data_IF_290358315601
#
_entry.id   IF_290358315601
#
_cell.length_a   1.000
_cell.length_b   1.000
_cell.length_c   1.000
_cell.angle_alpha   90.00
_cell.angle_beta   90.00
_cell.angle_gamma   90.00
#
_symmetry.space_group_name_H-M   'P 1'
#
loop_
_entity.id
_entity.type
_entity.pdbx_description
1 polymer ?
#
# COMPACT_ATOMS: atom_id res chain seq x y z
N UNK A 1 18.88 3.72 3.51
CA UNK A 1 20.07 4.36 4.42
C UNK A 1 20.07 6.00 2.89
N UNK A 2 20.63 5.69 2.24
CA UNK A 2 20.93 6.64 1.00
C UNK A 2 19.27 7.74 0.87
N UNK A 3 17.92 7.15 0.68
CA UNK A 3 17.03 8.66 0.10
C UNK A 3 16.91 9.19 1.73
N UNK A 4 17.24 8.32 2.83
CA UNK A 4 16.80 8.95 4.30
C UNK A 4 18.21 10.35 4.50
N UNK A 5 19.38 9.98 4.26
CA UNK A 5 20.17 10.81 4.29
C UNK A 5 19.74 12.03 3.03
N UNK A 6 19.90 11.77 2.09
CA UNK A 6 19.42 12.68 1.35
C UNK A 6 18.27 13.86 1.45
N UNK A 7 17.42 12.80 1.66
CA UNK A 7 15.81 14.13 2.57
C UNK A 7 16.28 14.56 3.52
N UNK A 8 17.18 14.54 4.43
CA UNK A 8 17.51 15.04 5.31
C UNK A 8 18.60 16.24 5.13
N UNK A 9 19.69 16.14 4.49
CA UNK A 9 20.42 17.26 3.85
C UNK A 9 19.81 18.07 3.02
N UNK A 10 18.81 17.82 2.23
CA UNK A 10 18.10 18.67 1.05
C UNK A 10 17.05 19.63 2.45
N UNK A 11 16.73 18.74 3.16
CA UNK A 11 15.65 19.74 4.40
C UNK A 11 16.60 20.49 5.21
N UNK A 12 17.75 20.52 5.25
CA UNK A 12 18.59 21.03 6.52
C UNK A 12 18.84 22.57 5.35
N UNK A 13 19.29 22.02 4.39
CA UNK A 13 19.26 23.64 3.04
C UNK A 13 18.40 24.41 2.55
N UNK A 14 17.07 23.56 2.61
CA UNK A 14 16.02 24.14 1.68
C UNK A 14 15.06 23.69 2.86
N UNK A 15 14.46 24.09 3.63
CA UNK A 15 13.22 23.62 4.80
C UNK A 15 12.18 23.80 4.21
N UNK A 16 11.97 24.78 3.53
CA UNK A 16 10.67 24.97 3.00
C UNK A 16 10.53 24.68 1.18
N UNK A 17 11.72 24.41 0.56
CA UNK A 17 11.33 23.83 -0.84
C UNK A 17 11.92 22.66 -0.93
N UNK A 18 12.01 21.72 -0.29
CA UNK A 18 12.58 20.41 0.09
C UNK A 18 11.49 19.45 -0.50
N UNK A 19 11.80 18.74 -1.72
CA UNK A 19 10.36 17.78 -1.99
C UNK A 19 11.16 16.39 -1.39
N UNK A 20 10.11 16.10 -0.38
CA UNK A 20 9.80 14.95 -0.12
C UNK A 20 8.56 13.70 0.52
N UNK A 21 8.55 13.05 0.62
CA UNK A 21 7.70 11.77 0.64
C UNK A 21 7.43 11.11 2.32
N UNK A 22 6.01 11.47 2.54
CA UNK A 22 5.42 11.42 4.13
C UNK A 22 4.27 10.30 3.36
N UNK A 23 4.15 9.09 5.04
CA UNK A 23 3.36 7.98 4.76
C UNK A 23 2.27 8.46 6.17
N UNK A 24 1.67 9.00 6.10
CA UNK A 24 0.72 9.52 7.56
C UNK A 24 0.27 8.11 8.23
N UNK A 25 0.16 8.30 9.06
CA UNK A 25 -0.64 7.06 9.59
C UNK A 25 -2.01 6.29 9.70
N UNK A 26 -2.38 5.32 9.22
CA UNK A 26 -3.37 5.08 8.79
C UNK A 26 -4.58 5.52 9.80
N UNK A 27 -6.00 5.87 9.71
CA UNK A 27 -7.04 5.97 10.51
C UNK A 27 -7.23 4.55 11.07
N UNK A 28 -7.09 4.46 12.14
CA UNK A 28 -7.91 3.03 13.43
C UNK A 28 -9.05 2.60 12.64
N UNK A 29 -10.03 3.25 12.23
CA UNK A 29 -11.27 2.66 11.39
C UNK A 29 -11.09 1.64 10.48
N UNK A 30 -10.05 2.43 9.22
CA UNK A 30 -9.63 1.21 8.19
C UNK A 30 -9.11 -0.14 8.96
N UNK A 31 -9.13 -0.63 10.16
CA UNK A 31 -8.37 -1.81 10.36
C UNK A 31 -9.70 -2.33 11.46
N UNK A 32 -10.58 -1.38 11.77
CA UNK A 32 -11.30 -2.83 12.51
C UNK A 32 -11.72 -3.60 11.97
N UNK A 33 -12.71 -3.70 11.50
CA UNK A 33 -12.87 -5.23 10.38
C UNK A 33 -11.69 -6.09 10.77
N UNK A 34 -10.25 -5.81 10.04
CA UNK A 34 -9.23 -6.49 9.98
C UNK A 34 -8.89 -6.91 11.31
N UNK A 35 -8.84 -5.99 12.51
CA UNK A 35 -8.64 -6.94 13.95
C UNK A 35 -9.91 -7.54 14.41
N UNK A 36 -10.98 -7.37 14.03
CA UNK A 36 -11.79 -7.97 14.32
C UNK A 36 -11.42 -9.74 13.87
N UNK A 37 -11.55 -9.57 12.49
CA UNK A 37 -11.14 -10.79 11.46
C UNK A 37 -10.01 -11.58 12.51
N UNK A 38 -8.93 -10.91 12.76
CA UNK A 38 -7.92 -11.25 13.34
C UNK A 38 -7.80 -12.25 14.62
N UNK A 39 -8.68 -11.38 15.60
CA UNK A 39 -9.57 -12.00 16.62
C UNK A 39 -10.35 -13.19 17.13
N UNK A 40 -10.88 -13.58 15.72
CA UNK A 40 -11.85 -14.60 15.53
C UNK A 40 -10.98 -15.91 15.24
N UNK A 41 -9.55 -15.39 15.16
CA UNK A 41 -8.52 -16.47 14.88
C UNK A 41 -7.68 -16.17 15.89
N UNK A 42 -7.86 -16.05 17.07
CA UNK A 42 -7.06 -15.95 18.15
C UNK A 42 -6.29 -14.81 18.25
N UNK A 43 -5.92 -14.01 17.43
CA UNK A 43 -4.72 -12.86 17.50
C UNK A 43 -4.99 -11.79 17.29
N UNK A 44 -4.72 -10.87 18.40
CA UNK A 44 -4.78 -9.42 18.62
C UNK A 44 -3.63 -8.40 17.95
N UNK A 45 -4.11 -7.70 17.01
CA UNK A 45 -3.55 -6.92 15.96
C UNK A 45 -3.52 -5.10 16.64
N UNK A 46 -2.33 -5.00 17.04
CA UNK A 46 -1.76 -3.42 17.56
C UNK A 46 -1.74 -2.52 16.74
N UNK A 47 -2.70 -1.83 16.00
CA UNK A 47 -2.35 -0.89 15.10
C UNK A 47 -1.79 0.59 15.71
N UNK A 48 -1.83 0.59 17.33
CA UNK A 48 -1.25 1.56 18.43
C UNK A 48 0.12 2.62 17.20
N UNK A 49 1.30 1.80 17.08
CA UNK A 49 1.98 2.23 15.86
C UNK A 49 2.70 1.32 15.11
N UNK A 50 3.45 1.82 13.79
CA UNK A 50 4.06 1.47 13.14
C UNK A 50 4.83 -0.19 13.58
N UNK A 51 5.54 0.26 14.72
CA UNK A 51 6.44 -0.85 15.15
C UNK A 51 5.23 -2.50 15.69
N UNK A 52 4.66 -1.35 16.30
CA UNK A 52 3.48 -2.80 16.93
C UNK A 52 2.72 -3.28 16.19
N UNK A 53 2.34 -2.83 15.17
CA UNK A 53 1.86 -3.15 14.05
C UNK A 53 2.43 -4.27 13.64
N UNK A 54 3.85 -4.02 12.94
CA UNK A 54 4.83 -4.96 12.57
C UNK A 54 4.60 -6.24 13.78
N UNK A 55 5.26 -6.16 14.98
CA UNK A 55 5.31 -7.08 15.76
C UNK A 55 4.01 -8.05 15.91
N UNK A 56 2.68 -7.39 16.15
CA UNK A 56 1.47 -8.06 15.90
C UNK A 56 1.78 -9.03 14.92
N UNK A 57 1.49 -8.24 13.42
CA UNK A 57 1.77 -9.33 12.64
C UNK A 57 2.83 -10.33 12.42
N UNK A 58 3.61 -10.09 13.11
CA UNK A 58 5.26 -10.94 12.97
C UNK A 58 4.67 -12.36 13.67
N UNK A 59 3.60 -12.05 14.88
CA UNK A 59 3.55 -12.97 15.55
C UNK A 59 1.66 -14.08 15.14
N UNK A 60 1.40 -13.25 14.26
CA UNK A 60 -0.03 -13.65 13.82
C UNK A 60 0.76 -15.01 12.63
N UNK A 61 0.97 -16.16 12.84
CA UNK A 61 1.38 -17.41 12.53
C UNK A 61 0.78 -18.58 13.15
N UNK A 62 -0.05 -19.41 12.05
CA UNK A 62 -0.59 -20.40 11.89
C UNK A 62 0.19 -21.61 11.27
N UNK A 63 0.37 -22.36 12.17
CA UNK A 63 1.54 -23.48 11.71
C UNK A 63 0.66 -24.62 10.88
N UNK A 64 -0.28 -24.84 10.63
CA UNK A 64 -0.94 -25.61 9.45
C UNK A 64 -1.77 -24.37 8.69
N UNK A 65 -1.35 -23.44 8.21
CA UNK A 65 -1.51 -22.41 7.23
C UNK A 65 -0.73 -21.48 6.94
N UNK A 66 0.93 -21.47 6.53
CA UNK A 66 1.88 -20.54 6.62
C UNK A 66 1.46 -19.35 5.20
N UNK A 67 -0.26 -19.21 4.76
CA UNK A 67 -0.18 -17.84 3.81
C UNK A 67 -1.31 -17.03 4.83
N UNK A 68 -1.76 -17.59 6.07
CA UNK A 68 -2.68 -16.81 6.66
C UNK A 68 -1.73 -15.56 6.90
N UNK A 69 -0.47 -15.44 7.61
CA UNK A 69 0.39 -14.40 7.72
C UNK A 69 0.59 -13.53 6.38
N UNK A 70 0.79 -13.95 5.46
CA UNK A 70 1.07 -13.04 3.59
C UNK A 70 -0.39 -13.05 3.68
N UNK A 71 -1.54 -13.21 3.88
CA UNK A 71 -3.18 -13.12 3.76
C UNK A 71 -3.55 -11.77 4.39
N UNK A 72 -2.72 -11.87 5.71
CA UNK A 72 -3.07 -10.60 7.12
C UNK A 72 -2.43 -9.22 6.76
N UNK A 73 -1.49 -9.56 6.21
CA UNK A 73 -0.47 -8.46 5.68
C UNK A 73 -0.58 -7.70 4.44
N UNK A 74 -1.56 -8.63 3.53
CA UNK A 74 -1.71 -7.92 2.21
C UNK A 74 -3.11 -7.25 2.96
N UNK A 75 -4.03 -7.84 3.69
CA UNK A 75 -4.98 -6.99 3.98
C UNK A 75 -4.55 -6.17 4.81
N UNK A 76 -3.87 -6.24 5.99
CA UNK A 76 -3.23 -4.82 6.28
C UNK A 76 -2.68 -3.46 5.62
N UNK A 77 -2.26 -3.77 4.41
CA UNK A 77 -1.71 -3.43 3.44
C UNK A 77 -2.64 -2.16 2.79
N UNK A 78 -3.96 -2.98 2.52
CA UNK A 78 -5.05 -1.97 1.82
C UNK A 78 -5.71 -1.42 3.05
N UNK A 79 -5.31 -0.93 3.89
CA UNK A 79 -6.13 -0.22 5.20
C UNK A 79 -4.85 1.00 5.58
N UNK A 80 -3.58 1.18 4.83
CA UNK A 80 -2.92 1.65 5.28
C UNK A 80 -3.48 3.23 3.79
N UNK A 81 -3.23 4.60 4.81
CA UNK A 81 -2.94 5.45 4.08
C UNK A 81 -2.00 5.61 2.59
N UNK A 82 -2.34 6.13 1.43
CA UNK A 82 -1.22 6.14 0.43
C UNK A 82 -0.24 7.33 0.79
N UNK A 83 1.27 6.52 0.42
CA UNK A 83 1.89 7.29 0.40
C UNK A 83 1.94 8.74 -0.56
N UNK A 84 3.07 9.71 0.01
CA UNK A 84 2.46 11.24 -0.47
C UNK A 84 3.82 12.21 -1.00
N UNK A 85 3.89 12.36 -1.93
CA UNK A 85 5.00 13.42 -2.39
C UNK A 85 4.39 14.79 -1.43
N UNK A 86 5.19 15.76 -1.08
CA UNK A 86 5.00 17.00 -0.93
C UNK A 86 6.13 17.81 -0.62
N UNK A 87 6.10 19.12 -1.00
CA UNK A 87 7.18 20.23 -0.38
C UNK A 87 6.96 20.12 0.89
N UNK A 88 8.52 20.30 1.39
CA UNK A 88 8.59 20.29 3.37
C UNK A 88 7.67 21.55 3.60
N UNK A 89 7.94 22.76 2.70
CA UNK A 89 6.65 24.03 3.23
C UNK A 89 5.77 24.05 3.45
N UNK A 90 4.83 22.50 2.76
CA UNK A 90 3.38 22.58 3.15
C UNK A 90 2.61 21.99 4.08
N UNK A 91 3.58 21.33 4.83
CA UNK A 91 3.41 20.62 6.05
C UNK A 91 4.48 21.02 7.28
N UNK A 92 3.69 20.71 8.68
CA UNK A 92 4.23 20.73 9.86
C UNK A 92 5.37 19.75 9.87
N UNK A 93 6.12 19.89 10.71
CA UNK A 93 7.50 18.49 10.74
C UNK A 93 7.22 17.47 11.39
N UNK A 94 5.80 17.43 12.33
CA UNK A 94 5.29 16.06 12.89
C UNK A 94 4.57 15.07 11.90
N UNK A 95 4.28 15.84 10.79
CA UNK A 95 3.60 15.61 9.63
C UNK A 95 4.53 14.84 8.79
N UNK A 96 5.66 15.08 8.98
CA UNK A 96 7.33 14.86 7.63
C UNK A 96 6.98 13.21 7.75
N UNK A 97 6.76 12.63 8.60
CA UNK A 97 6.70 11.29 9.20
C UNK A 97 6.65 10.20 7.85
N UNK A 98 6.79 9.33 7.64
CA UNK A 98 7.12 8.15 7.40
C UNK A 98 6.55 6.82 7.52
N UNK A 99 5.17 6.58 8.53
CA UNK A 99 4.45 5.37 8.97
C UNK A 99 4.92 4.04 8.64
N UNK A 100 5.20 3.54 6.94
CA UNK A 100 5.30 2.07 6.97
C UNK A 100 7.14 1.99 6.90
N UNK A 101 7.75 3.17 6.91
CA UNK A 101 9.12 2.81 7.49
C UNK A 101 10.13 3.65 8.34
N UNK A 102 8.96 3.66 9.65
CA UNK A 102 9.57 4.33 10.37
C UNK A 102 10.73 5.44 10.43
N UNK A 103 10.43 6.51 9.32
CA UNK A 103 11.74 7.64 9.13
C UNK A 103 10.63 8.45 9.65
N UNK A 104 11.76 9.21 10.14
CA UNK A 104 11.18 10.75 10.70
C UNK A 104 11.23 11.78 9.48
N UNK A 105 11.73 11.48 8.02
CA UNK A 105 12.08 12.10 7.04
C UNK A 105 12.42 11.26 6.07
N UNK A 106 11.62 11.31 4.80
CA UNK A 106 11.96 10.49 3.80
C UNK A 106 11.82 10.77 2.40
N UNK A 107 12.80 10.51 1.35
CA UNK A 107 12.68 11.05 -0.08
C UNK A 107 12.89 9.92 -1.09
N UNK A 108 13.01 10.12 -2.27
CA UNK A 108 13.23 9.31 -3.18
C UNK A 108 14.50 9.61 -3.64
N UNK A 109 15.26 9.30 -4.03
CA UNK A 109 16.38 9.93 -4.36
C UNK A 109 17.29 8.70 -5.56
N UNK A 110 16.95 7.59 -5.63
CA UNK A 110 17.65 6.36 -6.00
C UNK A 110 17.50 6.06 -7.52
N UNK A 111 16.27 6.75 -8.34
CA UNK A 111 15.88 6.09 -9.42
C UNK A 111 15.52 7.60 -10.38
N UNK A 112 16.55 8.21 -10.37
CA UNK A 112 16.08 9.52 -11.17
C UNK A 112 15.70 8.99 -12.82
N UNK A 113 15.89 8.03 -13.44
CA UNK A 113 15.81 7.68 -14.79
C UNK A 113 14.17 6.92 -15.12
N UNK A 114 13.35 6.95 -14.06
CA UNK A 114 12.46 6.09 -14.07
C UNK A 114 10.96 6.95 -12.85
N UNK A 115 11.81 8.14 -12.37
CA UNK A 115 10.71 9.04 -11.30
C UNK A 115 11.17 10.15 -11.18
N UNK A 116 10.57 11.02 -11.70
CA UNK A 116 10.28 12.68 -11.79
C UNK A 116 10.76 13.34 -10.01
N UNK A 117 10.47 12.62 -9.20
CA UNK A 117 11.00 13.29 -7.61
C UNK A 117 12.40 12.93 -7.61
N UNK A 118 12.50 12.00 -8.15
CA UNK A 118 13.95 11.77 -8.12
C UNK A 118 14.77 12.70 -8.51
N UNK A 119 14.56 13.21 -9.85
CA UNK A 119 14.87 14.43 -10.70
C UNK A 119 15.14 15.59 -9.91
N UNK A 120 13.99 15.80 -9.21
CA UNK A 120 13.95 17.08 -8.55
C UNK A 120 15.00 16.96 -7.08
N UNK A 121 14.84 15.81 -6.84
CA UNK A 121 15.89 15.70 -5.55
C UNK A 121 17.21 15.78 -5.60
N UNK A 122 17.55 15.31 -6.32
CA UNK A 122 19.07 15.30 -7.31
C UNK A 122 19.34 16.84 -7.87
N UNK A 123 18.22 17.31 -8.22
CA UNK A 123 18.88 19.12 -8.89
C UNK A 123 18.57 20.04 -7.37
N UNK A 124 18.09 19.28 -6.32
CA UNK A 124 18.07 20.24 -4.48
C UNK A 124 19.16 20.03 -4.11
N UNK A 125 19.58 18.22 -4.34
CA UNK A 125 20.85 18.03 -3.36
C UNK A 125 22.16 18.51 -4.40
N UNK A 126 22.30 18.76 -5.53
CA UNK A 126 23.33 19.17 -6.50
C UNK A 126 23.53 20.44 -5.72
N UNK A 127 22.11 21.47 -6.15
CA UNK A 127 22.50 22.65 -5.46
C UNK A 127 23.02 22.92 -3.88
N UNK A 128 22.58 22.28 -2.88
CA UNK A 128 22.43 22.06 -1.32
C UNK A 128 24.25 21.88 -1.33
N UNK A 129 25.08 21.15 -1.89
CA UNK A 129 26.59 20.54 -2.47
C UNK A 129 27.58 21.78 -3.07
N UNK A 130 26.16 22.86 -3.79
CA UNK A 130 27.47 24.26 -4.47
C UNK A 130 27.71 23.27 -5.52
N UNK A 131 27.27 22.32 -6.32
CA UNK A 131 27.71 21.77 -7.79
C UNK A 131 26.83 22.69 -8.63
N UNK A 132 25.48 22.76 -8.63
CA UNK A 132 25.12 23.61 -9.96
C UNK A 132 24.20 24.59 -8.66
N UNK A 133 23.57 25.74 -9.41
CA UNK A 133 22.18 27.01 -8.72
C UNK A 133 21.07 26.00 -8.86
N UNK A 134 20.39 26.44 -7.64
CA UNK A 134 18.54 25.71 -7.21
C UNK A 134 17.91 26.44 -8.76
N UNK A 135 17.28 25.36 -9.38
CA UNK A 135 16.43 26.26 -10.68
C UNK A 135 15.50 26.73 -9.76
N UNK A 136 15.04 27.72 -11.16
CA UNK A 136 14.30 29.00 -10.60
C UNK A 136 13.06 28.33 -10.56
N UNK A 137 12.72 27.09 -11.54
CA UNK A 137 11.10 26.75 -10.81
C UNK A 137 11.49 25.93 -9.84
N UNK A 138 12.43 25.50 -8.96
CA UNK A 138 12.10 24.59 -7.91
C UNK A 138 12.27 26.00 -6.51
N UNK A 139 12.13 27.01 -6.98
CA UNK A 139 12.42 28.32 -6.20
C UNK A 139 10.77 28.59 -5.85
N UNK A 140 10.22 28.56 -6.84
CA UNK A 140 8.72 28.30 -6.47
C UNK A 140 7.76 27.52 -5.66
N UNK A 141 7.12 28.18 -4.40
CA UNK A 141 5.74 27.18 -3.41
C UNK A 141 5.25 26.92 -4.47
N UNK A 142 4.57 27.61 -5.39
CA UNK A 142 3.09 26.92 -6.03
C UNK A 142 3.83 26.30 -7.16
N UNK A 143 5.04 26.18 -7.43
CA UNK A 143 5.07 25.31 -8.92
C UNK A 143 5.83 23.73 -7.99
N UNK A 144 6.30 24.03 -6.76
CA UNK A 144 6.23 22.63 -6.00
C UNK A 144 4.84 22.31 -5.81
N UNK A 145 3.80 22.83 -5.61
CA UNK A 145 2.63 22.56 -4.49
C UNK A 145 2.11 21.17 -6.04
N UNK A 146 1.89 22.30 -7.29
CA UNK A 146 1.31 21.64 -8.73
C UNK A 146 2.35 20.17 -8.79
N UNK A 147 3.57 20.44 -8.92
CA UNK A 147 4.23 19.08 -9.15
C UNK A 147 4.27 18.54 -7.85
N UNK A 148 4.19 18.39 -6.86
CA UNK A 148 3.79 17.22 -5.76
C UNK A 148 2.38 16.96 -6.33
N UNK A 149 1.53 17.56 -6.53
CA UNK A 149 0.08 16.81 -6.89
C UNK A 149 0.33 16.20 -8.53
N UNK A 150 1.20 16.65 -9.33
CA UNK A 150 1.41 16.07 -10.61
C UNK A 150 2.09 14.40 -10.29
N UNK A 151 3.04 14.77 -9.45
CA UNK A 151 3.38 13.20 -9.19
C UNK A 151 2.32 11.91 -8.50
N UNK A 152 2.37 12.85 -7.70
CA UNK A 152 0.78 11.75 -6.79
C UNK A 152 -0.14 11.38 -7.50
N UNK A 153 -0.51 12.38 -8.51
CA UNK A 153 -1.50 11.68 -9.29
C UNK A 153 -1.21 10.55 -10.40
N UNK A 154 0.22 10.87 -11.38
CA UNK A 154 0.80 10.20 -12.29
C UNK A 154 0.96 8.91 -11.56
N UNK A 155 1.64 9.01 -10.16
CA UNK A 155 2.32 7.31 -9.20
C UNK A 155 1.11 6.58 -8.78
N UNK A 156 0.00 7.31 -8.65
CA UNK A 156 -1.52 6.55 -8.13
C UNK A 156 -1.60 5.65 -10.13
N UNK A 157 -1.74 6.73 -11.03
CA UNK A 157 -1.80 6.13 -12.51
C UNK A 157 -1.07 5.04 -12.79
N UNK A 158 -0.04 5.10 -12.46
CA UNK A 158 0.64 4.09 -12.26
C UNK A 158 0.83 3.10 -12.15
N UNK A 159 0.48 2.76 -10.69
CA UNK A 159 0.35 2.02 -10.13
C UNK A 159 -1.14 0.94 -10.40
N UNK A 160 -2.06 2.18 -10.68
CA UNK A 160 -3.55 1.05 -10.89
C UNK A 160 -3.44 0.51 -12.92
N UNK A 161 -2.61 1.04 -13.88
CA UNK A 161 -2.15 0.41 -14.73
C UNK A 161 -1.43 -0.64 -14.98
N UNK A 162 -0.58 -0.62 -13.71
CA UNK A 162 0.61 -2.13 -13.69
C UNK A 162 -0.85 -3.02 -13.19
N UNK A 163 -1.69 -2.97 -12.34
CA UNK A 163 -2.20 -3.65 -11.38
C UNK A 163 -3.40 -4.38 -12.59
N UNK A 164 -3.77 -3.31 -13.74
CA UNK A 164 -4.63 -3.64 -14.70
C UNK A 164 -4.21 -4.43 -15.71
N UNK A 165 -2.98 -4.66 -15.88
CA UNK A 165 -2.17 -5.17 -16.57
C UNK A 165 -2.08 -6.29 -16.11
N UNK A 166 -1.39 -6.58 -15.31
CA UNK A 166 -1.37 -8.12 -14.42
C UNK A 166 -2.44 -8.65 -14.72
N UNK A 167 -3.75 -8.14 -14.10
CA UNK A 167 -5.15 -8.90 -14.23
C UNK A 167 -5.56 -9.02 -15.75
N UNK A 168 -5.04 -7.92 -16.89
CA UNK A 168 -5.14 -8.52 -17.98
C UNK A 168 -4.43 -9.64 -18.59
N UNK A 169 -3.22 -9.86 -18.22
CA UNK A 169 -2.48 -10.81 -18.80
C UNK A 169 -3.09 -12.35 -18.19
N UNK A 170 -3.07 -12.38 -16.60
CA UNK A 170 -3.82 -13.30 -16.22
C UNK A 170 -4.96 -13.96 -16.39
N UNK A 171 -5.80 -12.88 -17.20
CA UNK A 171 -7.20 -13.36 -17.62
C UNK A 171 -6.84 -13.98 -19.28
N UNK A 172 -5.65 -13.62 -19.52
CA UNK A 172 -5.32 -13.85 -21.41
C UNK A 172 -4.74 -15.17 -20.78
N UNK A 173 -3.97 -15.44 -19.91
CA UNK A 173 -3.36 -17.36 -19.53
C UNK A 173 -4.59 -18.33 -19.23
N UNK A 174 -5.65 -17.70 -18.95
CA UNK A 174 -7.15 -18.54 -18.41
C UNK A 174 -7.78 -18.50 -19.81
N UNK A 175 -7.57 -18.34 -20.64
CA UNK A 175 -8.43 -18.02 -22.13
C UNK A 175 -7.67 -18.73 -23.28
N UNK A 176 -6.29 -18.82 -23.40
CA UNK A 176 -5.27 -18.90 -23.81
C UNK A 176 -5.54 -20.56 -23.72
N UNK A 177 -5.77 -21.36 -24.70
CA UNK A 177 -5.98 -23.00 -24.34
C UNK A 177 -4.93 -24.28 -23.55
N UNK A 178 -3.87 -22.79 -22.48
CA UNK A 178 -2.68 -23.57 -21.86
C UNK A 178 -2.99 -24.46 -21.01
N UNK A 179 -4.57 -23.64 -20.08
CA UNK A 179 -5.10 -23.75 -18.71
C UNK A 179 -6.57 -23.88 -19.06
N UNK A 180 -7.26 -25.07 -19.25
CA UNK A 180 -8.12 -25.06 -19.32
C UNK A 180 -9.42 -25.29 -17.91
N UNK A 181 -8.16 -25.52 -17.27
CA UNK A 181 -8.78 -26.37 -15.38
C UNK A 181 -7.78 -26.07 -15.00
N UNK A 182 -7.98 -25.27 -13.58
CA UNK A 182 -6.93 -24.78 -12.71
C UNK A 182 -7.33 -25.40 -11.01
N UNK A 183 -6.76 -26.08 -10.24
CA UNK A 183 -7.31 -26.53 -9.08
C UNK A 183 -6.55 -25.58 -8.28
N UNK A 184 -6.94 -24.65 -7.03
CA UNK A 184 -6.38 -24.02 -6.22
C UNK A 184 -6.76 -23.65 -5.09
N UNK A 185 -6.29 -23.39 -3.78
CA UNK A 185 -6.36 -23.31 -2.51
C UNK A 185 -6.63 -21.84 -2.99
N UNK A 186 -7.62 -21.15 -2.35
CA UNK A 186 -8.82 -19.99 -2.08
C UNK A 186 -8.89 -19.01 -0.66
N UNK A 187 -8.49 -18.41 -0.59
CA UNK A 187 -8.67 -17.80 0.71
C UNK A 187 -10.08 -17.16 0.86
N UNK A 188 -11.71 -17.25 1.95
CA UNK A 188 -12.71 -16.74 2.06
C UNK A 188 -12.08 -15.30 2.61
N UNK A 189 -12.13 -14.08 2.28
CA UNK A 189 -11.87 -12.67 2.68
C UNK A 189 -13.49 -12.06 3.29
N UNK A 190 -14.25 -12.49 2.56
CA UNK A 190 -15.73 -11.92 2.93
C UNK A 190 -16.76 -12.87 2.87
N UNK A 191 -18.06 -12.95 3.57
CA UNK A 191 -19.18 -13.41 3.30
C UNK A 191 -20.29 -12.20 3.55
N UNK A 192 -20.79 -11.47 2.34
CA UNK A 192 -21.78 -10.53 1.56
C UNK A 192 -23.00 -11.02 1.52
N UNK A 193 -23.94 -10.61 2.23
CA UNK A 193 -25.26 -10.60 1.55
C UNK A 193 -25.43 -10.15 0.30
N UNK A 194 -26.20 -10.78 -0.94
CA UNK A 194 -26.16 -10.48 -1.68
C UNK A 194 -27.91 -9.16 -1.93
N UNK A 195 -27.38 -7.94 -1.84
CA UNK A 195 -28.19 -6.61 -1.63
C UNK A 195 -29.46 -6.83 -1.08
N UNK A 196 -30.30 -5.45 -0.74
CA UNK A 196 -31.38 -5.42 -0.24
C UNK A 196 -32.73 -6.49 -1.07
N UNK A 197 -32.94 -7.32 -0.32
CA UNK A 197 -33.89 -8.91 -0.07
C UNK A 197 -33.67 -9.95 -0.64
N UNK A 198 -32.13 -10.18 -0.83
CA UNK A 198 -32.11 -11.71 -1.68
C UNK A 198 -31.42 -12.31 -0.76
N UNK A 199 -31.73 -13.81 -0.49
CA UNK A 199 -31.01 -14.64 0.35
C UNK A 199 -29.86 -15.12 -0.42
N UNK A 200 -29.41 -14.87 -1.65
CA UNK A 200 -27.83 -15.32 -1.87
C UNK A 200 -26.72 -15.13 -1.63
N UNK A 201 -26.14 -15.81 -0.95
CA UNK A 201 -24.93 -15.77 -0.34
C UNK A 201 -23.87 -15.57 -1.13
N UNK A 202 -22.92 -14.69 -1.38
CA UNK A 202 -21.60 -14.79 -1.80
C UNK A 202 -20.48 -14.67 -1.17
N UNK A 203 -19.32 -15.38 -1.63
CA UNK A 203 -18.01 -15.31 -1.21
C UNK A 203 -17.35 -14.48 -2.21
N UNK A 204 -16.16 -13.25 -1.19
CA UNK A 204 -14.85 -12.65 -1.55
C UNK A 204 -14.35 -13.98 -1.33
N UNK A 205 -13.34 -14.24 -2.79
CA UNK A 205 -12.40 -15.15 -2.60
C UNK A 205 -10.88 -14.93 -3.12
N UNK A 206 -9.70 -14.84 -2.17
CA UNK A 206 -8.67 -14.75 -2.76
C UNK A 206 -7.74 -15.51 -3.47
N UNK A 207 -7.28 -16.20 -4.03
CA UNK A 207 -5.87 -17.02 -4.72
C UNK A 207 -4.96 -16.67 -4.83
N UNK A 208 -4.24 -17.42 -3.60
CA UNK A 208 -2.85 -16.57 -3.82
C UNK A 208 -1.99 -16.99 -5.05
N UNK A 209 -1.96 -18.18 -5.36
CA UNK A 209 -1.20 -18.35 -6.37
C UNK A 209 -1.32 -17.51 -7.87
N UNK A 210 -2.28 -16.47 -8.62
CA UNK A 210 -2.44 -16.31 -9.48
C UNK A 210 -2.62 -14.84 -9.04
N UNK A 211 -2.67 -14.20 -7.22
CA UNK A 211 -2.89 -13.08 -7.03
C UNK A 211 -4.45 -12.55 -7.58
N UNK A 212 -5.54 -13.30 -7.59
CA UNK A 212 -7.09 -12.90 -8.03
C UNK A 212 -7.91 -13.13 -7.19
N UNK A 213 -8.59 -12.09 -7.22
CA UNK A 213 -9.85 -11.69 -6.09
C UNK A 213 -10.82 -11.49 -7.11
N UNK A 214 -11.79 -12.46 -6.65
CA UNK A 214 -13.40 -12.55 -7.37
C UNK A 214 -14.34 -12.85 -6.70
N UNK A 215 -15.72 -12.98 -6.75
CA UNK A 215 -16.93 -13.56 -6.11
C UNK A 215 -17.70 -14.10 -6.23
N UNK A 216 -17.79 -14.97 -5.88
CA UNK A 216 -18.81 -17.07 -6.08
C UNK A 216 -20.04 -16.37 -5.80
N UNK A 217 -20.77 -16.54 -6.71
CA UNK A 217 -22.03 -16.45 -5.62
C UNK A 217 -22.50 -18.08 -5.82
N UNK A 218 -23.14 -18.27 -4.24
CA UNK A 218 -23.57 -19.43 -4.06
C UNK A 218 -24.74 -19.94 -4.19
N UNK A 219 -24.81 -21.13 -5.26
CA UNK A 219 -26.25 -21.90 -5.53
C UNK A 219 -27.52 -21.40 -4.29
N UNK A 220 -28.33 -21.50 -5.28
CA UNK A 220 -29.93 -21.67 -4.22
C UNK A 220 -29.80 -23.05 -3.20
N UNK A 221 -29.78 -23.43 -1.86
CA UNK A 221 -30.28 -24.14 -1.00
C UNK A 221 -28.52 -24.63 -0.92
N UNK A 222 -27.40 -23.98 -1.37
CA UNK A 222 -25.99 -24.22 -1.00
C UNK A 222 -25.92 -24.34 0.76
N UNK A 223 -25.66 -25.25 2.02
CA UNK A 223 -25.37 -25.04 3.27
C UNK A 223 -23.67 -24.83 2.98
N UNK A 224 -23.08 -23.47 3.27
CA UNK A 224 -22.07 -23.11 4.09
C UNK A 224 -21.48 -23.33 5.47
N UNK A 225 -21.15 -24.66 5.76
CA UNK A 225 -20.52 -24.94 6.99
C UNK A 225 -19.06 -24.64 7.02
N UNK A 226 -19.09 -23.49 7.95
CA UNK A 226 -17.81 -22.73 8.34
C UNK A 226 -17.56 -23.60 9.30
N UNK A 227 -16.49 -24.61 9.37
CA UNK A 227 -16.11 -25.17 10.01
C UNK A 227 -14.60 -24.63 10.36
N UNK A 228 -14.92 -23.78 11.87
CA UNK A 228 -13.63 -23.19 12.38
C UNK A 228 -12.66 -24.27 12.70
N UNK A 229 -11.40 -24.46 11.57
CA UNK A 229 -10.91 -25.95 11.68
C UNK A 229 -10.24 -25.64 13.28
N UNK A 230 -10.74 -26.61 14.33
CA UNK A 230 -10.34 -26.20 15.24
C UNK A 230 -9.34 -26.43 15.58
N UNK A 231 -8.29 -25.48 16.31
CA UNK A 231 -6.73 -25.46 16.16
C UNK A 231 -6.80 -25.51 17.68
#
# INVERSE_FOLDING_TARGET
LANVTVGKKILRHYPTLSVLRRHPAPVRSAFDVLVDKAKTHGFDIDVSTSKSLADSLDRAVLPRDPQFNRLLRILSTRCMSPAQYFPSGECRPDQWHHYGLAAPVYTHFTSPIRRYADVCVHRLLAAALDVAPLPVMLSSRSYLHDLAANMNRRHRAAQLAGRASVQLHTLVLFDSTEIKEAREEAYVLDVGAAGEGAAARALTVFVPRYGIEGRVELPKGAHVEAELAEH
#
